data_IF_948087493357
#
_entry.id   IF_948087493357
#
_cell.length_a   1.000
_cell.length_b   1.000
_cell.length_c   1.000
_cell.angle_alpha   90.00
_cell.angle_beta   90.00
_cell.angle_gamma   90.00
#
_symmetry.space_group_name_H-M   'P 1'
#
loop_
_entity.id
_entity.type
_entity.pdbx_description
1 polymer ?
#
# COMPACT_ATOMS: atom_id res chain seq x y z
N UNK A 1 7.76 5.60 31.16
CA UNK A 1 7.78 4.16 30.77
C UNK A 1 8.54 3.75 29.78
N UNK A 2 9.94 2.93 30.01
CA UNK A 2 10.95 2.77 28.96
C UNK A 2 10.18 1.03 28.11
N UNK A 3 8.87 1.45 26.97
CA UNK A 3 9.02 0.23 26.31
C UNK A 3 10.11 -0.49 26.05
N UNK A 4 10.31 -1.85 26.60
CA UNK A 4 11.28 -3.35 26.53
C UNK A 4 11.59 -3.11 24.87
N UNK A 5 13.00 -3.70 24.74
CA UNK A 5 13.38 -3.52 23.07
C UNK A 5 12.80 -4.54 22.26
N UNK A 6 12.66 -5.72 23.10
CA UNK A 6 12.25 -7.08 22.66
C UNK A 6 10.93 -6.81 22.25
N UNK A 7 10.04 -6.34 22.97
CA UNK A 7 8.31 -6.46 23.38
C UNK A 7 8.28 -5.57 21.53
N UNK A 8 8.43 -4.26 21.64
CA UNK A 8 8.63 -2.71 20.56
C UNK A 8 9.36 -4.01 19.06
N UNK A 9 10.23 -4.37 18.95
CA UNK A 9 10.38 -5.37 17.58
C UNK A 9 9.68 -6.28 17.32
N UNK A 10 8.94 -7.00 18.57
CA UNK A 10 7.98 -7.96 18.16
C UNK A 10 6.73 -7.63 17.57
N UNK A 11 6.58 -6.76 18.38
CA UNK A 11 5.09 -6.03 17.70
C UNK A 11 4.91 -5.15 16.34
N UNK A 12 6.09 -3.99 16.01
CA UNK A 12 6.44 -3.47 14.45
C UNK A 12 6.44 -5.01 13.54
N UNK A 13 7.11 -5.82 13.76
CA UNK A 13 7.08 -7.23 13.30
C UNK A 13 5.61 -7.58 13.13
N UNK A 14 4.79 -7.91 14.17
CA UNK A 14 3.59 -8.11 13.80
C UNK A 14 2.48 -7.18 13.13
N UNK A 15 2.47 -5.81 13.66
CA UNK A 15 1.73 -5.33 12.82
C UNK A 15 2.07 -4.98 11.77
N UNK A 16 3.21 -4.68 10.98
CA UNK A 16 3.63 -4.35 9.82
C UNK A 16 3.49 -5.90 8.91
N UNK A 17 3.48 -6.71 9.33
CA UNK A 17 3.11 -8.42 8.84
C UNK A 17 1.60 -7.96 8.54
N UNK A 18 0.71 -7.77 9.38
CA UNK A 18 -0.78 -7.46 9.67
C UNK A 18 -1.31 -6.27 8.50
N UNK A 19 -0.37 -5.28 8.23
CA UNK A 19 -0.81 -4.01 7.61
C UNK A 19 -0.69 -4.87 5.99
N UNK A 20 0.77 -5.49 5.69
CA UNK A 20 1.04 -6.01 4.69
C UNK A 20 -0.03 -7.17 3.86
N UNK A 21 -0.38 -7.86 5.15
CA UNK A 21 -1.35 -8.63 4.21
C UNK A 21 -3.28 -7.87 4.37
N UNK A 22 -3.45 -6.67 5.20
CA UNK A 22 -4.94 -6.45 4.82
C UNK A 22 -4.44 -5.74 3.51
N UNK A 23 -3.81 -4.74 3.35
CA UNK A 23 -3.30 -4.26 1.85
C UNK A 23 -3.45 -5.78 0.63
N UNK A 24 -2.54 -6.69 0.77
CA UNK A 24 -2.57 -7.26 -0.18
C UNK A 24 -4.06 -7.81 -0.62
N UNK A 25 -4.82 -8.03 0.73
CA UNK A 25 -6.22 -8.47 0.73
C UNK A 25 -7.23 -7.48 -0.57
N UNK A 26 -6.89 -6.24 0.58
CA UNK A 26 -7.81 -5.48 -0.89
C UNK A 26 -7.19 -5.15 -1.99
N UNK A 27 -6.22 -5.10 -2.65
CA UNK A 27 -5.48 -5.67 -3.37
C UNK A 27 -5.79 -6.65 -4.73
N UNK A 28 -6.61 -7.94 -4.08
CA UNK A 28 -6.70 -8.83 -4.50
C UNK A 28 -8.37 -8.93 -4.55
N UNK A 29 -8.93 -8.87 -3.56
CA UNK A 29 -10.28 -8.32 -3.63
C UNK A 29 -10.94 -7.72 -4.91
N UNK A 30 -10.25 -6.07 -4.78
CA UNK A 30 -10.42 -5.42 -5.72
C UNK A 30 -10.34 -5.55 -7.42
N UNK A 31 -8.99 -6.48 -7.41
CA UNK A 31 -8.71 -7.15 -8.51
C UNK A 31 -9.90 -8.11 -9.24
N UNK A 32 -10.46 -9.17 -8.00
CA UNK A 32 -11.45 -10.41 -8.28
C UNK A 32 -12.56 -9.29 -8.80
N UNK A 33 -12.50 -8.89 -7.56
CA UNK A 33 -14.05 -8.08 -8.18
C UNK A 33 -14.93 -7.33 -9.53
N UNK A 34 -13.12 -7.09 -10.00
CA UNK A 34 -13.16 -6.27 -11.26
C UNK A 34 -13.40 -7.06 -12.05
N UNK A 35 -12.39 -8.78 -12.32
CA UNK A 35 -12.64 -9.49 -12.75
C UNK A 35 -14.10 -10.22 -12.81
N UNK A 36 -14.46 -10.62 -12.17
CA UNK A 36 -16.05 -10.64 -12.03
C UNK A 36 -16.89 -10.30 -12.61
N UNK A 37 -17.03 -9.02 -12.55
CA UNK A 37 -17.91 -7.51 -13.00
C UNK A 37 -17.51 -7.77 -14.76
N UNK A 38 -16.25 -7.69 -15.14
CA UNK A 38 -15.78 -7.94 -16.67
C UNK A 38 -16.48 -9.35 -17.49
N UNK A 39 -16.18 -10.45 -16.58
CA UNK A 39 -16.81 -11.51 -16.76
C UNK A 39 -18.41 -11.91 -16.77
N UNK A 40 -19.20 -10.91 -16.52
CA UNK A 40 -21.22 -11.58 -16.13
C UNK A 40 -20.93 -11.99 -15.17
N UNK A 41 -20.15 -12.45 -14.20
CA UNK A 41 -20.34 -13.49 -13.09
C UNK A 41 -20.99 -12.51 -12.11
N UNK A 42 -20.52 -11.41 -11.77
CA UNK A 42 -21.57 -10.59 -10.85
C UNK A 42 -22.40 -9.32 -11.09
N UNK A 43 -23.34 -8.74 -11.36
CA UNK A 43 -23.48 -7.45 -12.01
C UNK A 43 -22.62 -6.24 -11.25
N UNK A 44 -22.94 -4.91 -12.38
CA UNK A 44 -21.90 -3.89 -11.91
C UNK A 44 -22.06 -3.24 -10.68
N UNK A 45 -23.35 -3.43 -10.36
CA UNK A 45 -23.82 -2.72 -9.05
C UNK A 45 -23.38 -3.64 -7.60
N UNK A 46 -23.64 -4.44 -7.69
CA UNK A 46 -22.63 -5.44 -6.77
C UNK A 46 -21.11 -5.38 -6.54
N UNK A 47 -20.68 -5.37 -7.96
CA UNK A 47 -18.70 -4.89 -7.84
C UNK A 47 -18.71 -3.73 -7.43
N UNK A 48 -19.55 -2.58 -8.04
CA UNK A 48 -18.94 -1.17 -7.89
C UNK A 48 -19.38 -0.29 -6.35
N UNK A 49 -20.47 -0.89 -5.94
CA UNK A 49 -21.22 -0.25 -4.82
C UNK A 49 -20.78 -1.03 -3.58
N UNK A 50 -20.01 -2.44 -3.35
CA UNK A 50 -19.97 -3.54 -2.50
C UNK A 50 -18.78 -3.75 -2.58
N UNK A 51 -17.89 -4.80 -3.45
CA UNK A 51 -16.60 -5.19 -3.66
C UNK A 51 -15.35 -3.99 -3.87
N UNK A 52 -15.45 -3.01 -4.72
CA UNK A 52 -14.96 -1.88 -4.86
C UNK A 52 -14.59 -1.40 -3.38
N UNK A 53 -15.67 -0.09 -2.96
CA UNK A 53 -15.17 0.36 -1.60
C UNK A 53 -15.26 -0.68 -0.60
N UNK A 54 -15.14 -1.67 -0.36
CA UNK A 54 -14.74 -2.98 0.20
C UNK A 54 -13.25 -3.09 0.29
N UNK A 55 -12.93 -3.47 -0.96
CA UNK A 55 -11.29 -3.82 -1.64
C UNK A 55 -10.54 -2.44 -0.97
N UNK A 56 -10.84 -1.06 -1.44
CA UNK A 56 -10.62 0.21 -1.27
C UNK A 56 -10.21 0.38 0.09
N UNK A 57 -11.32 0.12 1.52
CA UNK A 57 -11.02 0.58 2.55
C UNK A 57 -9.81 -0.52 2.96
N UNK A 58 -9.73 -1.81 2.80
CA UNK A 58 -9.00 -2.56 3.14
C UNK A 58 -7.20 -2.26 2.46
N UNK A 59 -7.09 -1.90 0.94
CA UNK A 59 -6.07 -1.68 0.87
C UNK A 59 -5.54 -0.37 0.88
N UNK A 60 -6.50 0.68 1.52
CA UNK A 60 -5.79 1.82 2.05
C UNK A 60 -5.49 1.80 3.57
N UNK A 61 -6.30 0.83 4.28
CA UNK A 61 -6.23 0.65 6.21
C UNK A 61 -4.93 -0.04 6.05
N UNK A 62 -4.53 -1.23 5.12
CA UNK A 62 -3.18 -1.50 5.04
C UNK A 62 -2.02 -0.51 4.97
N UNK A 63 -1.76 0.40 3.98
CA UNK A 63 -1.15 1.01 3.69
C UNK A 63 -0.65 1.94 4.71
N UNK A 64 -1.87 2.52 5.55
CA UNK A 64 -1.79 3.41 6.44
C UNK A 64 -1.01 2.81 7.75
N UNK A 65 -1.38 1.44 7.80
CA UNK A 65 -0.89 0.32 9.48
C UNK A 65 0.75 0.60 8.83
N UNK A 66 1.20 0.18 7.16
CA UNK A 66 2.39 0.11 7.07
C UNK A 66 3.36 0.73 7.53
N UNK A 67 2.72 2.57 7.04
CA UNK A 67 3.40 3.62 7.29
C UNK A 67 3.63 3.90 8.88
N UNK A 68 2.71 4.01 9.23
CA UNK A 68 2.33 4.12 10.42
C UNK A 68 3.56 3.31 11.59
N UNK A 69 3.60 2.26 11.26
CA UNK A 69 4.25 0.90 11.57
C UNK A 69 6.14 1.55 11.22
N UNK A 70 6.34 1.78 10.44
CA UNK A 70 7.63 1.88 9.57
C UNK A 70 7.71 3.71 10.27
N UNK A 71 7.29 4.87 10.41
CA UNK A 71 7.27 5.46 11.78
C UNK A 71 8.11 5.31 12.83
N UNK A 72 7.28 4.37 13.47
CA UNK A 72 7.27 4.05 14.87
C UNK A 72 8.25 3.27 15.15
N UNK A 73 9.01 2.36 13.96
CA UNK A 73 10.12 1.52 13.99
C UNK A 73 11.54 2.77 13.90
N UNK A 74 11.19 3.89 14.17
CA UNK A 74 12.17 5.30 13.30
C UNK A 74 12.84 4.52 11.72
N UNK A 75 11.91 4.96 10.98
CA UNK A 75 12.57 4.43 9.75
C UNK A 75 12.80 6.08 9.67
N UNK A 76 14.02 6.75 9.07
CA UNK A 76 14.25 8.09 8.75
C UNK A 76 13.52 8.41 7.38
N UNK A 77 13.23 9.78 7.77
CA UNK A 77 12.47 10.47 7.32
C UNK A 77 12.71 10.58 5.48
N UNK A 78 13.82 10.66 5.23
CA UNK A 78 14.39 10.91 3.79
C UNK A 78 13.50 9.53 3.11
N UNK A 79 13.58 8.10 3.41
CA UNK A 79 12.87 7.14 3.09
C UNK A 79 11.16 6.80 3.13
N UNK A 80 10.59 7.73 4.35
CA UNK A 80 9.29 7.90 3.96
C UNK A 80 8.86 8.98 3.28
N UNK A 81 10.33 9.73 3.23
CA UNK A 81 9.19 10.90 2.25
C UNK A 81 9.27 10.52 0.80
N UNK A 82 10.64 9.40 0.72
CA UNK A 82 10.62 9.17 -1.00
C UNK A 82 9.19 7.85 -0.64
N UNK A 83 8.76 7.23 -0.56
CA UNK A 83 7.98 6.61 -0.66
C UNK A 83 6.30 7.02 -0.24
N UNK A 84 6.33 7.89 -0.18
CA UNK A 84 5.12 9.11 0.52
C UNK A 84 4.95 9.52 -1.30
N UNK A 85 5.66 9.72 -2.18
CA UNK A 85 5.97 10.55 -3.15
C UNK A 85 5.14 9.53 -4.11
N UNK A 86 6.39 8.27 -4.29
CA UNK A 86 5.38 7.48 -5.04
C UNK A 86 3.99 6.90 -4.75
N UNK A 87 4.03 6.58 -3.56
CA UNK A 87 2.38 6.28 -2.79
C UNK A 87 1.28 7.46 -3.48
N UNK A 88 1.96 8.84 -3.40
CA UNK A 88 1.50 9.99 -4.37
C UNK A 88 0.48 9.93 -5.63
N UNK A 89 2.29 9.40 -6.45
CA UNK A 89 1.85 9.27 -8.09
C UNK A 89 1.17 8.01 -7.86
N UNK A 90 1.04 7.04 -7.23
CA UNK A 90 0.31 5.30 -7.48
C UNK A 90 -1.07 6.11 -7.48
N UNK A 91 -1.41 7.04 -5.97
CA UNK A 91 -3.00 7.55 -5.73
C UNK A 91 -3.32 8.38 -6.96
N UNK A 92 -2.28 8.96 -7.72
CA UNK A 92 -2.55 10.31 -8.57
C UNK A 92 -2.81 9.27 -10.04
N UNK A 93 -2.71 8.14 -10.40
CA UNK A 93 -2.83 7.50 -11.36
C UNK A 93 -4.15 6.51 -11.00
N UNK A 94 -4.13 6.16 -10.11
CA UNK A 94 -5.36 5.78 -9.16
C UNK A 94 -6.99 6.18 -9.56
N UNK A 95 -7.01 7.95 -8.85
CA UNK A 95 -8.22 8.64 -8.89
C UNK A 95 -8.41 9.81 -9.48
N UNK A 96 -7.63 10.10 -10.69
CA UNK A 96 -7.50 11.14 -11.81
C UNK A 96 -8.04 10.49 -12.67
N UNK A 97 -9.24 11.48 -13.66
CA UNK A 97 -9.64 10.91 -15.07
C UNK A 97 -8.13 10.92 -16.27
N UNK A 98 -8.19 9.77 -16.80
CA UNK A 98 -7.62 9.27 -17.73
C UNK A 98 -7.12 10.92 -18.89
N UNK A 99 -7.60 11.91 -18.94
CA UNK A 99 -7.11 12.63 -19.64
C UNK A 99 -6.30 14.07 -18.76
N UNK A 100 -6.16 13.76 -17.53
CA UNK A 100 -5.77 14.29 -16.34
C UNK A 100 -4.14 13.51 -16.76
N UNK A 101 -3.97 12.26 -16.39
CA UNK A 101 -2.64 11.10 -16.26
C UNK A 101 -2.03 11.85 -18.08
N UNK A 102 -2.44 12.18 -19.00
CA UNK A 102 -1.94 12.34 -20.25
C UNK A 102 -1.40 14.01 -20.48
N UNK A 103 -2.25 14.92 -19.70
CA UNK A 103 -2.33 16.23 -19.48
C UNK A 103 -0.68 16.51 -18.28
N UNK A 104 -0.87 15.81 -17.25
CA UNK A 104 0.11 15.62 -16.16
C UNK A 104 1.53 15.22 -16.78
N UNK A 105 1.77 15.07 -17.88
CA UNK A 105 3.49 14.97 -18.09
C UNK A 105 3.94 13.52 -18.15
N UNK A 106 3.15 13.16 -17.00
CA UNK A 106 3.17 11.56 -16.65
C UNK A 106 2.73 10.33 -16.91
N UNK A 107 1.53 10.58 -18.19
CA UNK A 107 0.49 10.04 -18.78
C UNK A 107 1.36 8.94 -19.46
N UNK A 108 2.48 8.64 -19.67
CA UNK A 108 3.36 7.82 -20.70
C UNK A 108 2.58 6.92 -21.76
N UNK A 109 1.61 7.45 -22.39
CA UNK A 109 0.97 7.21 -23.65
C UNK A 109 0.25 5.74 -23.03
N UNK A 110 -0.02 5.28 -22.10
CA UNK A 110 -0.70 4.03 -21.59
C UNK A 110 -1.98 4.16 -21.38
N UNK A 111 -3.05 3.38 -21.24
CA UNK A 111 -4.15 2.99 -20.85
C UNK A 111 -5.05 3.75 -19.82
N UNK A 112 -5.98 3.70 -19.44
CA UNK A 112 -5.99 4.38 -18.37
C UNK A 112 -6.19 2.78 -17.73
N UNK A 113 -6.64 1.43 -17.64
CA UNK A 113 -6.31 0.64 -16.80
C UNK A 113 -5.00 0.14 -16.13
N UNK A 114 -4.44 0.57 -17.36
CA UNK A 114 -2.80 0.59 -16.97
C UNK A 114 -2.37 1.52 -16.23
N UNK A 115 -2.82 2.63 -16.32
CA UNK A 115 -2.26 3.59 -15.10
C UNK A 115 -2.86 3.31 -13.94
N UNK A 116 -4.30 3.09 -13.21
CA UNK A 116 -4.78 2.02 -12.34
C UNK A 116 -3.67 1.11 -11.70
N UNK A 117 -3.57 -0.23 -12.65
CA UNK A 117 -2.44 -0.81 -12.69
C UNK A 117 -1.39 -0.37 -12.08
N UNK A 118 -1.05 0.24 -12.86
CA UNK A 118 0.77 0.96 -12.27
C UNK A 118 0.27 1.43 -10.82
N UNK A 119 -0.51 2.60 -10.96
CA UNK A 119 -0.49 2.85 -9.09
C UNK A 119 -1.04 1.96 -8.14
N UNK A 120 -1.64 0.95 -8.36
CA UNK A 120 -1.21 -0.66 -7.35
C UNK A 120 -0.51 -0.74 -6.97
N UNK A 121 0.21 -0.89 -8.50
CA UNK A 121 1.73 -1.36 -8.11
C UNK A 121 2.77 -0.32 -7.24
N UNK A 122 2.83 0.46 -7.38
CA UNK A 122 3.85 1.96 -6.78
C UNK A 122 3.14 1.90 -5.58
N UNK A 123 1.89 1.91 -5.25
CA UNK A 123 1.58 1.56 -3.77
C UNK A 123 2.10 0.42 -2.86
N UNK A 124 1.76 -0.31 -3.26
CA UNK A 124 2.21 -1.80 -3.02
C UNK A 124 3.57 -2.00 -2.48
N UNK A 125 4.42 -1.59 -3.82
CA UNK A 125 5.96 -1.65 -3.59
C UNK A 125 6.37 -1.17 -2.35
N UNK A 126 5.54 0.31 -2.20
CA UNK A 126 6.09 1.38 -1.57
C UNK A 126 6.12 0.57 0.40
N UNK A 127 4.74 0.22 -0.25
CA UNK A 127 4.19 -0.55 1.38
C UNK A 127 5.32 -1.38 1.54
N UNK A 128 5.74 -2.53 0.92
CA UNK A 128 6.16 -4.12 0.97
C UNK A 128 7.89 -3.41 1.50
N UNK A 129 8.43 -2.07 0.67
CA UNK A 129 9.68 -1.69 1.40
C UNK A 129 9.60 -1.04 2.32
N UNK A 130 8.79 -0.07 2.89
CA UNK A 130 8.68 0.68 3.97
C UNK A 130 8.73 -0.81 4.82
N UNK A 131 7.73 -2.04 4.96
CA UNK A 131 7.59 -2.79 5.82
C UNK A 131 8.90 -3.99 5.94
N UNK A 132 9.44 -3.73 5.11
CA UNK A 132 11.10 -4.62 4.87
C UNK A 132 12.18 -3.44 5.65
N UNK A 133 12.01 -2.36 5.01
CA UNK A 133 12.94 -1.54 5.60
C UNK A 133 12.91 -1.16 7.64
N UNK A 134 11.51 -1.28 8.32
CA UNK A 134 11.36 -1.70 9.60
C UNK A 134 11.49 -2.81 9.82
N UNK A 135 12.10 -4.27 9.23
CA UNK A 135 12.02 -4.95 9.83
C UNK A 135 13.75 -5.05 10.25
N UNK A 136 14.30 -4.91 8.79
CA UNK A 136 15.65 -4.44 8.95
C UNK A 136 16.57 -3.13 9.45
N UNK A 137 15.88 -2.57 10.06
CA UNK A 137 16.08 -1.40 10.96
C UNK A 137 16.05 -2.19 12.42
N UNK A 138 15.08 -2.56 12.68
CA UNK A 138 14.58 -3.53 14.56
C UNK A 138 15.52 -4.76 14.60
N UNK A 139 15.76 -5.25 13.20
CA UNK A 139 16.95 -6.45 13.26
C UNK A 139 18.46 -5.45 13.86
N UNK A 140 19.00 -5.00 13.36
CA UNK A 140 20.27 -4.44 13.38
C UNK A 140 20.23 -3.88 14.98
N UNK A 141 19.05 -3.00 15.10
CA UNK A 141 18.81 -2.13 16.82
C UNK A 141 18.92 -3.46 17.84
N UNK A 142 18.51 -4.73 17.32
CA UNK A 142 18.68 -5.92 18.45
C UNK A 142 19.90 -6.30 18.58
N UNK A 143 20.47 -6.29 17.43
CA UNK A 143 21.98 -7.06 17.21
C UNK A 143 23.05 -6.25 18.06
N UNK A 144 23.26 -4.44 17.89
CA UNK A 144 23.98 -3.84 18.37
C UNK A 144 23.63 -3.77 20.18
N UNK A 145 22.47 -4.51 20.63
CA UNK A 145 22.38 -4.48 21.99
C UNK A 145 22.49 -5.94 22.96
N UNK A 146 22.78 -6.71 21.93
CA UNK A 146 23.15 -7.94 22.72
C UNK A 146 25.21 -7.66 22.93
#
# INVERSE_FOLDING_TARGET
MSEQPSILASQVRRHGITGIAIHLAGFAIGFVSTGLVLQGVIGIEAGTTVLTPFADLLYGLGLVIVVAVAARAGVPMKYLAIAGAVIGVGLFYRGQPHEIHIASGIGFGITHPAHIGLGHLLMTVSAAALAALAFVLNRFRREDRK
#
